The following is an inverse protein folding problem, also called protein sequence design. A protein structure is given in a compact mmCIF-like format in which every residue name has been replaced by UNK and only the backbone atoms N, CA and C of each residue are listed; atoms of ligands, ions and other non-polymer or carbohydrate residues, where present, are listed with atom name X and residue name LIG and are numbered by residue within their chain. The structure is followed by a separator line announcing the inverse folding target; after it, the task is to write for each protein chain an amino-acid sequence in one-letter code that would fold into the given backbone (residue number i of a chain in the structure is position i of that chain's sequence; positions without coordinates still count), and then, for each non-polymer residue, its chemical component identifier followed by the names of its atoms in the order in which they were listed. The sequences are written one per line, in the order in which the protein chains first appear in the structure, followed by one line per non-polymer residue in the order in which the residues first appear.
data_IF_546038825231
#
_entry.id   IF_546038825231
#
_cell.length_a   1.000
_cell.length_b   1.000
_cell.length_c   1.000
_cell.angle_alpha   90.00
_cell.angle_beta   90.00
_cell.angle_gamma   90.00
#
_symmetry.space_group_name_H-M   'P 1'
#
loop_
_entity.id
_entity.type
_entity.pdbx_description
1 polymer ?
#
# COMPACT_ATOMS: atom_id res chain seq x y z
N UNK A 1 -0.08 -16.25 16.77
CA UNK A 1 1.71 -16.84 16.68
C UNK A 1 2.41 -16.96 15.83
N UNK A 2 3.41 -16.03 15.18
CA UNK A 2 3.77 -16.17 13.94
C UNK A 2 3.96 -17.63 13.53
N UNK A 3 3.50 -18.19 12.21
CA UNK A 3 3.88 -19.44 11.55
C UNK A 3 5.31 -19.27 10.91
N UNK A 4 5.76 -18.11 10.46
CA UNK A 4 6.88 -18.29 9.29
C UNK A 4 7.65 -16.72 9.90
N UNK A 5 8.69 -17.19 10.27
CA UNK A 5 9.95 -15.85 10.43
C UNK A 5 11.24 -16.93 10.10
N UNK A 6 11.84 -15.47 9.95
CA UNK A 6 13.04 -15.15 9.47
C UNK A 6 14.08 -14.36 9.38
N UNK A 7 15.18 -14.90 9.71
CA UNK A 7 16.40 -13.59 10.30
C UNK A 7 17.40 -13.44 9.03
N UNK A 8 16.84 -11.56 9.47
CA UNK A 8 17.76 -10.93 8.40
C UNK A 8 19.05 -10.47 8.96
N UNK A 9 20.29 -10.64 8.61
CA UNK A 9 21.38 -10.93 8.99
C UNK A 9 22.11 -9.19 8.65
N UNK A 10 22.84 -8.67 9.45
CA UNK A 10 23.14 -7.16 8.99
C UNK A 10 24.00 -7.34 7.71
N UNK A 11 24.37 -6.38 7.06
CA UNK A 11 24.92 -6.24 6.13
C UNK A 11 26.51 -6.24 6.31
N UNK A 12 27.16 -6.04 7.05
CA UNK A 12 28.41 -6.42 7.49
C UNK A 12 28.61 -7.94 7.98
N UNK A 13 27.46 -8.19 8.64
CA UNK A 13 27.60 -9.96 8.70
C UNK A 13 27.30 -10.87 7.71
N UNK A 14 26.74 -10.31 6.45
CA UNK A 14 26.94 -11.10 5.15
C UNK A 14 28.45 -10.86 4.56
N UNK A 15 28.40 -9.97 4.24
CA UNK A 15 29.94 -9.64 3.58
C UNK A 15 31.23 -10.60 4.63
N UNK A 16 31.22 -10.20 6.00
CA UNK A 16 32.14 -11.38 6.37
C UNK A 16 32.12 -12.58 6.37
N UNK A 17 30.73 -13.32 6.28
CA UNK A 17 30.48 -14.61 5.30
C UNK A 17 30.93 -14.66 4.01
N UNK A 18 31.15 -13.76 3.25
CA UNK A 18 31.39 -13.21 1.73
C UNK A 18 29.85 -14.00 1.43
N UNK A 19 28.89 -13.62 1.57
CA UNK A 19 27.50 -13.60 1.36
C UNK A 19 26.79 -12.83 0.87
N UNK A 20 25.61 -12.76 -0.25
CA UNK A 20 24.67 -11.44 -0.89
C UNK A 20 23.99 -10.93 0.22
N UNK A 21 23.69 -9.78 0.71
CA UNK A 21 23.08 -9.45 1.78
C UNK A 21 21.58 -9.17 1.14
N UNK A 22 20.49 -9.21 1.76
CA UNK A 22 19.13 -9.16 1.30
C UNK A 22 19.13 -8.18 2.94
N UNK A 23 17.99 -7.32 1.91
CA UNK A 23 17.25 -6.34 2.75
C UNK A 23 15.87 -6.76 3.24
N UNK A 24 15.02 -6.18 4.44
CA UNK A 24 14.15 -6.51 5.11
C UNK A 24 12.92 -6.61 3.90
N UNK A 25 13.18 -5.44 2.59
CA UNK A 25 11.93 -5.92 2.01
C UNK A 25 11.83 -7.50 0.95
N UNK A 26 13.56 -7.88 0.75
CA UNK A 26 13.61 -8.99 0.03
C UNK A 26 13.39 -10.25 0.61
N UNK A 27 13.58 -10.19 2.19
CA UNK A 27 13.38 -11.58 3.21
C UNK A 27 11.42 -11.09 3.08
N UNK A 28 11.46 -10.30 2.85
CA UNK A 28 9.48 -9.60 3.50
C UNK A 28 8.87 -10.48 2.05
N UNK A 29 9.14 -10.22 0.95
CA UNK A 29 8.93 -10.56 -0.44
C UNK A 29 8.83 -12.50 -0.16
N UNK A 30 10.41 -12.83 0.23
CA UNK A 30 10.57 -13.93 -0.32
C UNK A 30 9.04 -14.75 0.73
N UNK A 31 9.45 -14.25 2.03
CA UNK A 31 7.83 -14.88 2.51
C UNK A 31 6.51 -14.92 2.68
N UNK A 32 6.05 -13.87 1.75
CA UNK A 32 4.86 -13.46 1.64
C UNK A 32 4.71 -14.19 0.30
N UNK A 33 5.28 -14.44 -0.57
CA UNK A 33 5.38 -15.51 -1.73
C UNK A 33 5.92 -17.18 -1.90
N UNK A 34 6.59 -17.24 -0.13
CA UNK A 34 6.07 -18.46 0.49
C UNK A 34 4.90 -19.07 0.64
N UNK A 35 4.29 -18.01 1.55
CA UNK A 35 3.06 -18.10 2.37
C UNK A 35 2.06 -18.42 1.18
N UNK A 36 2.05 -17.50 -0.23
CA UNK A 36 1.12 -17.77 -1.20
C UNK A 36 1.26 -19.37 -2.23
N UNK A 37 2.44 -19.66 -2.12
CA UNK A 37 2.42 -21.12 -2.08
C UNK A 37 2.13 -21.90 -1.53
N UNK A 38 2.20 -22.24 -0.09
CA UNK A 38 1.12 -22.39 0.61
C UNK A 38 -0.39 -22.66 1.21
N UNK A 39 -1.04 -21.83 0.55
CA UNK A 39 -2.06 -21.38 0.53
C UNK A 39 -2.79 -21.09 -0.70
N UNK A 40 -2.87 -21.78 -1.99
CA UNK A 40 -3.57 -21.90 -3.15
C UNK A 40 -4.81 -21.76 -3.03
N UNK A 41 -5.42 -20.44 -3.68
CA UNK A 41 -6.49 -19.72 -3.86
C UNK A 41 -7.54 -19.36 -2.90
N UNK A 42 -6.69 -18.85 -2.01
CA UNK A 42 -7.09 -18.30 -0.67
C UNK A 42 -6.51 -16.63 -1.15
N UNK A 43 -7.57 -15.67 -0.61
CA UNK A 43 -7.84 -14.37 -0.61
C UNK A 43 -6.23 -13.87 0.42
N UNK A 44 -4.94 -13.76 -0.27
CA UNK A 44 -3.66 -13.75 0.94
C UNK A 44 -3.57 -11.97 1.14
N UNK A 45 -3.85 -11.56 1.76
CA UNK A 45 -3.55 -10.01 2.50
C UNK A 45 -2.16 -10.06 3.03
N UNK A 46 -1.21 -8.69 2.63
CA UNK A 46 -0.07 -8.62 3.58
C UNK A 46 -0.81 -7.36 4.57
N UNK A 47 -0.28 -7.12 5.15
CA UNK A 47 -0.43 -5.72 6.53
C UNK A 47 0.72 -5.05 6.32
N UNK A 48 0.96 -4.07 6.20
CA UNK A 48 2.66 -3.76 6.63
C UNK A 48 2.54 -2.46 7.31
N UNK A 49 3.39 -1.86 7.98
CA UNK A 49 3.99 -0.51 8.29
C UNK A 49 5.07 0.00 6.47
N UNK A 50 4.83 1.72 6.94
CA UNK A 50 5.73 2.40 6.09
C UNK A 50 6.95 2.01 5.64
N UNK A 51 7.61 1.15 6.33
CA UNK A 51 8.97 0.59 5.53
C UNK A 51 8.72 -0.21 4.29
N UNK A 52 7.61 -0.80 4.28
CA UNK A 52 7.13 -1.93 3.23
C UNK A 52 6.33 -1.39 2.21
N UNK A 53 6.25 0.34 2.16
CA UNK A 53 5.46 1.11 0.87
C UNK A 53 6.48 1.37 -0.03
N UNK A 54 7.39 0.17 -0.51
CA UNK A 54 8.32 0.46 -1.60
C UNK A 54 7.51 -0.36 -2.88
N UNK A 55 7.69 0.65 -4.33
CA UNK A 55 7.32 -0.06 -5.05
C UNK A 55 7.82 -1.44 -5.46
N UNK A 56 8.73 -1.82 -5.96
CA UNK A 56 9.44 -2.74 -6.13
C UNK A 56 8.44 -3.85 -5.80
N UNK A 57 8.80 -3.57 -4.15
CA UNK A 57 7.68 -5.05 -3.15
C UNK A 57 6.49 -4.94 -3.83
N UNK A 58 5.51 -3.66 -3.28
CA UNK A 58 4.65 -4.30 -3.86
C UNK A 58 4.14 -4.57 -5.49
N UNK A 59 4.53 -3.93 -6.33
CA UNK A 59 4.72 -4.43 -7.61
C UNK A 59 5.00 -6.20 -7.91
N UNK A 60 5.80 -6.91 -7.09
CA UNK A 60 6.60 -8.10 -6.69
C UNK A 60 5.22 -8.93 -6.31
N UNK A 61 4.33 -8.62 -4.96
CA UNK A 61 3.56 -8.94 -4.20
C UNK A 61 2.79 -8.78 -5.06
N UNK A 62 1.83 -7.89 -6.13
CA UNK A 62 1.08 -7.78 -6.56
C UNK A 62 1.37 -8.80 -7.89
N UNK A 63 2.23 -8.84 -8.22
CA UNK A 63 2.38 -9.94 -9.41
C UNK A 63 2.33 -11.30 -8.89
N UNK A 64 2.35 -11.71 -7.68
CA UNK A 64 2.51 -12.47 -7.08
C UNK A 64 1.43 -13.34 -6.70
N UNK A 65 0.21 -12.36 -6.45
CA UNK A 65 -0.96 -13.03 -6.33
C UNK A 65 -1.12 -12.43 -4.88
N UNK A 66 -0.76 -11.63 -4.58
CA UNK A 66 -0.70 -10.97 -3.08
C UNK A 66 -0.63 -9.84 -2.95
N UNK A 67 -2.23 -9.67 -2.49
CA UNK A 67 -2.45 -8.03 -1.84
C UNK A 67 -1.67 -7.50 -0.88
N UNK A 68 -1.64 -6.16 -1.00
CA UNK A 68 -1.14 -5.26 0.52
C UNK A 68 -1.45 -4.11 0.57
N UNK A 69 -1.38 -3.96 2.21
CA UNK A 69 -1.90 -3.10 2.66
C UNK A 69 -0.85 -2.46 3.27
N UNK A 70 -0.52 -1.05 3.48
CA UNK A 70 0.70 -0.43 4.15
C UNK A 70 0.09 0.97 4.20
N UNK A 71 0.86 1.66 5.42
CA UNK A 71 0.84 3.28 5.22
C UNK A 71 1.91 3.64 4.00
N UNK A 72 0.61 4.41 3.59
CA UNK A 72 1.38 6.02 2.62
C UNK A 72 1.61 7.05 3.27
N UNK A 73 2.09 7.62 2.78
CA UNK A 73 2.86 8.86 2.88
C UNK A 73 2.18 9.99 2.43
N UNK A 74 1.72 11.23 3.10
CA UNK A 74 0.64 11.74 2.55
C UNK A 74 1.29 13.16 1.82
N UNK A 75 2.24 12.96 1.07
CA UNK A 75 3.01 13.55 0.04
C UNK A 75 3.28 12.86 -1.19
N UNK A 76 3.06 11.38 -1.33
CA UNK A 76 3.05 10.60 -1.95
C UNK A 76 2.45 10.85 -3.39
N UNK A 77 3.56 10.70 -4.35
CA UNK A 77 3.21 10.99 -5.85
C UNK A 77 1.99 10.26 -6.59
N UNK A 78 1.13 10.32 -6.39
CA UNK A 78 0.02 9.88 -7.27
C UNK A 78 -0.62 10.36 -8.41
N UNK A 79 -0.85 9.47 -9.52
CA UNK A 79 -1.56 10.03 -10.92
C UNK A 79 -2.40 9.02 -11.50
N UNK A 80 -3.05 9.78 -12.08
CA UNK A 80 -3.75 8.68 -13.13
C UNK A 80 -3.50 7.73 -13.85
N UNK A 81 -4.35 6.90 -13.60
CA UNK A 81 -3.65 6.15 -15.09
C UNK A 81 -3.27 6.32 -16.00
N UNK A 82 -2.71 5.87 -17.10
CA UNK A 82 -2.41 6.36 -18.32
C UNK A 82 -3.63 6.43 -19.23
N UNK A 83 -3.51 7.52 -20.24
CA UNK A 83 -4.70 7.01 -21.21
C UNK A 83 -4.37 5.82 -22.09
N UNK A 84 -5.51 5.68 -22.87
CA UNK A 84 -4.92 4.75 -23.84
C UNK A 84 -4.59 5.25 -24.83
N UNK A 85 -3.42 4.38 -25.70
CA UNK A 85 -2.43 4.80 -26.39
C UNK A 85 -3.97 5.07 -27.84
N UNK A 86 -3.74 6.17 -28.87
CA UNK A 86 -4.18 6.03 -29.91
C UNK A 86 -3.73 5.44 -30.84
N UNK A 87 -4.32 4.99 -32.26
CA UNK A 87 -3.90 4.46 -33.40
C UNK A 87 -2.70 5.14 -34.10
N UNK A 88 -1.54 4.75 -34.44
CA UNK A 88 -0.87 5.93 -35.18
C UNK A 88 0.24 6.92 -34.18
N UNK A 89 -0.33 6.66 -32.94
CA UNK A 89 0.68 7.98 -32.20
C UNK A 89 2.09 6.92 -32.02
N UNK A 90 3.13 7.91 -32.73
CA UNK A 90 4.42 7.69 -32.11
C UNK A 90 4.87 8.03 -31.27
N UNK A 91 5.97 7.27 -30.63
CA UNK A 91 6.97 7.49 -29.77
C UNK A 91 6.59 6.13 -28.50
N UNK A 92 7.22 6.46 -27.10
CA UNK A 92 7.38 5.59 -26.34
C UNK A 92 6.15 6.11 -25.60
N UNK A 93 4.84 4.99 -25.11
CA UNK A 93 3.90 5.07 -24.62
C UNK A 93 3.74 5.98 -23.07
N UNK A 94 2.75 6.42 -22.25
CA UNK A 94 3.15 7.32 -21.53
C UNK A 94 2.87 6.45 -20.34
N UNK A 95 3.58 6.02 -19.21
CA UNK A 95 3.50 5.34 -18.21
C UNK A 95 2.15 5.98 -16.86
N UNK A 96 1.87 7.14 -17.08
CA UNK A 96 0.82 7.57 -15.97
C UNK A 96 -0.10 8.82 -16.85
N UNK A 97 -1.52 9.14 -16.42
CA UNK A 97 -2.02 10.02 -16.75
C UNK A 97 -1.21 11.87 -15.73
N UNK A 98 -2.33 12.43 -15.68
CA UNK A 98 -2.07 13.63 -14.57
C UNK A 98 -1.84 13.03 -13.65
N UNK A 99 -1.03 13.60 -12.60
CA UNK A 99 -0.18 14.01 -11.68
C UNK A 99 -1.79 14.49 -10.90
N UNK A 100 -1.84 14.11 -9.49
CA UNK A 100 -3.30 14.08 -8.73
C UNK A 100 -2.57 14.32 -7.43
N UNK A 101 -3.63 15.63 -6.64
CA UNK A 101 -3.29 16.33 -5.52
C UNK A 101 -2.39 15.46 -4.47
N UNK A 102 -2.07 16.22 -3.37
CA UNK A 102 -1.40 15.32 -2.77
C UNK A 102 -2.37 15.03 -1.51
N UNK A 103 -1.92 14.02 -1.02
CA UNK A 103 -3.12 13.52 0.06
C UNK A 103 -3.21 14.49 1.51
N UNK A 104 -1.98 15.37 1.44
CA UNK A 104 -2.46 16.35 2.30
C UNK A 104 -3.29 17.59 2.16
N UNK A 105 -3.34 17.94 0.59
CA UNK A 105 -3.71 18.69 -0.02
C UNK A 105 -5.47 18.08 0.15
N UNK A 106 -5.37 17.02 -0.32
CA UNK A 106 -6.83 16.41 -0.06
C UNK A 106 -7.78 16.55 1.51
N UNK A 107 -6.77 16.38 1.95
CA UNK A 107 -6.90 16.49 3.76
C UNK A 107 -7.50 18.11 4.20
N UNK A 108 -7.14 18.84 3.43
CA UNK A 108 -7.18 20.07 4.03
C UNK A 108 -8.58 21.23 2.89
N UNK A 109 -8.95 20.22 2.00
CA UNK A 109 -9.77 20.81 0.62
C UNK A 109 -10.93 20.57 1.13
N UNK A 110 -11.93 22.24 1.37
CA UNK A 110 -13.25 21.99 1.78
C UNK A 110 -14.13 21.13 1.06
N UNK A 111 -14.04 20.86 -0.52
CA UNK A 111 -14.42 19.53 -1.45
C UNK A 111 -14.71 18.69 -0.87
N UNK A 112 -13.77 18.51 -0.25
CA UNK A 112 -13.42 16.63 0.01
C UNK A 112 -14.81 15.53 0.74
N UNK A 113 -14.90 15.46 -0.53
CA UNK A 113 -16.38 14.21 0.29
C UNK A 113 -15.65 13.54 1.53
N UNK A 114 -16.00 13.23 2.57
CA UNK A 114 -15.83 12.19 3.76
C UNK A 114 -17.05 11.59 4.15
N UNK A 115 -16.71 10.41 4.27
CA UNK A 115 -17.68 9.05 4.72
C UNK A 115 -17.47 9.11 5.57
N UNK A 116 -18.63 8.39 7.01
CA UNK A 116 -18.36 8.56 8.27
C UNK A 116 -18.32 6.97 8.19
N UNK A 117 -17.36 6.04 9.18
CA UNK A 117 -17.43 4.48 8.98
C UNK A 117 -17.26 4.31 10.23
N UNK A 118 -18.08 3.70 10.97
CA UNK A 118 -17.63 3.05 12.40
C UNK A 118 -16.97 1.60 11.90
N UNK A 119 -15.88 1.80 13.15
CA UNK A 119 -14.65 0.82 13.12
C UNK A 119 -14.51 -0.08 14.34
N UNK A 120 -15.23 -1.87 14.95
CA UNK A 120 -15.16 -1.70 15.76
C UNK A 120 -13.53 -2.16 15.93
N UNK A 121 -13.02 -2.47 17.75
CA UNK A 121 -11.79 -3.21 17.76
C UNK A 121 -10.88 -1.90 17.99
N UNK A 122 -10.87 -0.85 17.70
CA UNK A 122 -10.23 0.14 16.70
C UNK A 122 -8.69 0.32 17.74
N UNK A 123 -7.44 -0.58 17.59
CA UNK A 123 -6.40 -1.02 18.59
C UNK A 123 -6.93 -1.58 19.85
N UNK A 124 -8.06 -2.30 20.14
CA UNK A 124 -8.44 -2.60 21.08
C UNK A 124 -9.17 -1.84 22.11
N UNK A 125 -9.24 -1.12 21.67
CA UNK A 125 -10.24 0.39 22.42
C UNK A 125 -11.37 0.43 22.23
N UNK A 126 -12.40 -0.71 21.79
CA UNK A 126 -13.69 -0.62 21.34
C UNK A 126 -14.00 -0.31 19.99
N UNK A 127 -14.94 -0.19 19.44
CA UNK A 127 -15.72 0.96 18.45
C UNK A 127 -15.63 2.26 18.00
N UNK A 128 -14.97 2.48 16.91
CA UNK A 128 -14.79 4.37 17.02
C UNK A 128 -15.28 4.71 15.69
N UNK A 129 -15.61 5.47 15.72
CA UNK A 129 -16.25 6.60 14.63
C UNK A 129 -14.87 7.37 13.88
N UNK A 130 -14.83 7.14 12.54
CA UNK A 130 -14.06 7.87 11.80
C UNK A 130 -14.13 8.01 10.51
N UNK A 131 -13.92 9.51 9.69
CA UNK A 131 -14.09 9.67 8.65
C UNK A 131 -12.80 9.17 7.81
N UNK A 132 -13.25 8.78 6.13
CA UNK A 132 -12.88 8.13 5.37
C UNK A 132 -13.00 8.84 4.06
N UNK A 133 -11.95 9.17 3.18
CA UNK A 133 -12.11 9.40 1.56
C UNK A 133 -11.36 8.26 0.63
N UNK A 134 -11.52 8.10 -0.45
CA UNK A 134 -10.77 7.13 -0.84
C UNK A 134 -11.17 7.28 -2.59
N UNK A 135 -10.03 6.95 -3.28
CA UNK A 135 -10.37 6.64 -4.92
C UNK A 135 -8.66 5.73 -5.05
N UNK A 136 -9.20 5.38 -6.47
CA UNK A 136 -7.74 4.86 -7.34
C UNK A 136 -7.29 5.06 -8.04
N UNK A 137 -5.74 5.44 -7.53
CA UNK A 137 -4.95 6.13 -8.49
C UNK A 137 -3.71 4.69 -8.99
N UNK A 138 -2.39 5.59 -10.07
CA UNK A 138 -1.31 4.80 -9.61
C UNK A 138 -0.03 5.24 -9.21
N UNK A 139 0.46 4.59 -8.07
CA UNK A 139 1.74 5.00 -7.96
C UNK A 139 2.54 4.75 -8.58
N UNK A 140 3.70 5.48 -9.28
CA UNK A 140 4.88 5.62 -9.73
C UNK A 140 5.88 6.96 -9.06
N UNK A 141 7.42 6.17 -9.13
CA UNK A 141 8.51 6.97 -9.60
C UNK A 141 9.56 6.55 -10.69
N UNK A 142 10.19 7.50 -10.88
CA UNK A 142 11.17 7.66 -12.16
C UNK A 142 12.18 6.35 -12.63
N UNK A 143 11.90 5.51 -13.41
CA UNK A 143 12.74 4.22 -12.77
C UNK A 143 12.29 3.09 -12.46
N UNK A 144 11.03 3.04 -11.87
CA UNK A 144 10.62 2.11 -11.09
C UNK A 144 8.97 1.72 -11.51
N UNK A 145 8.25 0.24 -11.54
CA UNK A 145 7.43 -0.09 -11.92
C UNK A 145 6.09 0.86 -11.79
N UNK A 146 4.75 0.71 -12.43
CA UNK A 146 3.57 1.80 -12.20
C UNK A 146 3.07 0.50 -11.42
N UNK A 147 2.41 0.66 -10.38
CA UNK A 147 1.68 -0.18 -9.57
C UNK A 147 0.33 0.49 -9.51
N UNK A 148 -0.70 0.02 -9.64
CA UNK A 148 -2.75 0.36 -9.61
C UNK A 148 -2.84 0.04 -8.26
N UNK A 149 -3.25 1.16 -7.50
CA UNK A 149 -3.20 1.07 -5.64
C UNK A 149 -4.97 2.09 -5.39
N UNK A 150 -5.20 1.73 -4.63
CA UNK A 150 -6.63 2.43 -3.71
C UNK A 150 -5.72 2.96 -2.79
N UNK A 151 -6.00 4.01 -2.42
CA UNK A 151 -5.11 4.84 -1.19
C UNK A 151 -7.15 4.96 -0.24
N UNK A 152 -6.70 5.37 0.60
CA UNK A 152 -7.44 5.32 1.80
C UNK A 152 -7.11 6.62 2.85
N UNK A 153 -7.49 7.58 2.86
CA UNK A 153 -7.31 8.46 3.54
C UNK A 153 -8.31 8.71 4.85
N UNK A 154 -7.66 8.55 6.12
CA UNK A 154 -8.29 8.67 7.21
C UNK A 154 -7.78 9.45 8.30
N UNK A 155 -9.12 10.57 9.10
CA UNK A 155 -9.10 11.23 9.98
C UNK A 155 -10.08 11.07 10.78
N UNK A 156 -9.46 11.44 12.28
CA UNK A 156 -10.66 11.37 13.33
C UNK A 156 -11.59 12.81 13.07
N UNK A 157 -13.01 12.96 13.44
CA UNK A 157 -13.26 14.30 13.12
C UNK A 157 -12.91 14.71 14.75
N UNK A 158 -12.65 13.67 15.80
CA UNK A 158 -12.39 14.47 17.12
C UNK A 158 -11.34 14.59 17.58
N UNK A 159 -10.24 14.39 16.93
CA UNK A 159 -8.87 14.73 16.49
C UNK A 159 -7.97 13.98 17.97
N UNK A 160 -8.06 12.73 17.99
CA UNK A 160 -7.37 11.53 18.74
C UNK A 160 -6.74 11.13 18.32
N UNK A 161 -6.55 11.13 16.98
CA UNK A 161 -4.84 10.76 16.49
C UNK A 161 -4.73 11.48 14.91
N UNK A 162 -3.56 11.72 14.87
CA UNK A 162 -3.03 12.81 13.33
C UNK A 162 -3.84 11.72 12.59
N UNK A 163 -4.20 12.49 11.35
CA UNK A 163 -4.74 11.48 9.85
C UNK A 163 -3.53 11.00 9.59
N UNK A 164 -4.14 9.78 9.07
CA UNK A 164 -2.83 8.72 8.13
C UNK A 164 -3.81 8.46 6.79
N UNK A 165 -2.86 7.89 5.96
CA UNK A 165 -3.08 7.17 4.57
C UNK A 165 -2.86 5.91 4.78
N UNK A 166 -3.75 5.12 3.91
CA UNK A 166 -3.13 3.55 3.53
C UNK A 166 -3.17 3.34 1.76
N UNK A 167 -2.40 2.61 1.67
CA UNK A 167 -2.66 1.64 0.16
C UNK A 167 -2.83 0.79 0.45
N UNK A 168 -3.63 0.25 -0.87
CA UNK A 168 -4.44 -1.12 -0.99
C UNK A 168 -3.55 -1.63 -2.47
N UNK A 169 -3.06 -2.28 -2.77
CA UNK A 169 -2.72 -2.72 -3.96
C UNK A 169 -3.82 -3.51 -5.31
N UNK A 170 -4.69 -3.58 -4.73
CA UNK A 170 -6.25 -3.92 -5.38
C UNK A 170 -7.32 -2.80 -5.50
N UNK A 171 -7.30 -2.13 -6.49
CA UNK A 171 -7.89 -1.31 -6.56
C UNK A 171 -9.51 -0.87 -6.43
N UNK A 172 -9.82 -2.44 -6.52
CA UNK A 172 -10.88 -3.03 -6.47
C UNK A 172 -11.76 -3.18 -4.83
N UNK A 173 -10.94 -3.31 -4.15
CA UNK A 173 -11.00 -3.59 -2.73
C UNK A 173 -11.97 -2.47 -1.84
N UNK A 174 -12.98 -2.78 -1.52
CA UNK A 174 -13.29 -1.75 -0.36
C UNK A 174 -12.53 -0.85 0.69
N UNK A 175 -12.40 0.22 0.97
CA UNK A 175 -12.38 1.07 1.56
C UNK A 175 -12.34 0.66 3.31
N UNK A 176 -13.50 0.53 3.60
CA UNK A 176 -13.74 -0.20 5.27
C UNK A 176 -12.79 -1.49 5.14
N UNK A 177 -12.81 -2.32 4.34
CA UNK A 177 -11.95 -3.66 4.23
C UNK A 177 -10.87 -3.14 4.78
N UNK A 178 -9.94 -2.62 3.99
CA UNK A 178 -8.55 -1.68 3.57
C UNK A 178 -8.04 -1.37 5.21
N UNK A 179 -9.01 -0.70 6.14
CA UNK A 179 -9.10 0.18 7.34
C UNK A 179 -9.25 -0.93 8.36
N UNK A 180 -10.29 -1.90 7.99
CA UNK A 180 -10.06 -3.38 8.87
C UNK A 180 -9.12 -3.74 8.91
N UNK A 181 -8.10 -4.35 7.93
CA UNK A 181 -7.37 -5.27 7.48
C UNK A 181 -6.35 -4.42 9.03
N UNK A 182 -6.06 -3.15 8.70
CA UNK A 182 -4.61 -2.83 9.56
C UNK A 182 -5.40 -2.69 10.89
N UNK A 183 -6.39 -2.72 11.64
CA UNK A 183 -6.48 -2.87 13.08
C UNK A 183 -6.40 -4.11 13.07
N UNK A 184 -6.84 -5.09 13.02
CA UNK A 184 -6.81 -6.34 13.11
C UNK A 184 -5.17 -7.12 13.07
N UNK A 185 -4.38 -6.11 12.24
CA UNK A 185 -3.02 -6.62 12.26
C UNK A 185 -2.17 -6.25 13.71
#
# INVERSE_FOLDING_TARGET
MPFLTALVPSERACRERGRRHKTLLDVGRQMALQARRWLPGRDLVLVGDSAFSALLFLDALRRGGVTAITRLRLDAALYDPAPPRLPGTIGRPRKTGARRPTLSKILTEPATIWQQVSVPGWYGTGERRIEITSASAVWHHSGLPVVPVRWVLIRDPENHFQPLALLCTDPARDPTQIVTCLILS
#
